data_IF_153879596746
#
_entry.id   IF_153879596746
#
_cell.length_a   1.000
_cell.length_b   1.000
_cell.length_c   1.000
_cell.angle_alpha   90.00
_cell.angle_beta   90.00
_cell.angle_gamma   90.00
#
_symmetry.space_group_name_H-M   'P 1'
#
loop_
_entity.id
_entity.type
_entity.pdbx_description
1 polymer ?
#
# COMPACT_ATOMS: atom_id res chain seq x y z
N UNK A 1 17.99 -2.33 -4.89
CA UNK A 1 17.98 -2.83 -6.33
C UNK A 1 16.15 -2.97 -6.56
N UNK A 2 15.87 -2.29 -7.87
CA UNK A 2 14.50 -2.43 -8.59
C UNK A 2 14.52 -3.29 -9.02
N UNK A 3 13.26 -4.35 -8.66
CA UNK A 3 13.23 -5.56 -9.90
C UNK A 3 12.80 -4.51 -11.02
N UNK A 4 11.53 -4.02 -11.11
CA UNK A 4 10.85 -3.50 -12.29
C UNK A 4 12.06 -2.38 -12.96
N UNK A 5 11.54 -2.53 -14.01
CA UNK A 5 12.34 -2.05 -15.17
C UNK A 5 11.34 -0.45 -15.91
N UNK A 6 11.79 0.40 -16.39
CA UNK A 6 10.88 1.61 -17.00
C UNK A 6 10.40 0.53 -18.51
N UNK A 7 10.86 -0.74 -19.08
CA UNK A 7 10.58 -1.43 -19.94
C UNK A 7 9.23 -1.67 -19.83
N UNK A 8 9.18 -2.39 -18.66
CA UNK A 8 8.05 -2.74 -17.74
C UNK A 8 6.78 -2.20 -17.88
N UNK A 9 7.10 -1.04 -17.12
CA UNK A 9 6.52 0.23 -17.43
C UNK A 9 5.97 0.43 -18.41
N UNK A 10 6.31 0.81 -19.24
CA UNK A 10 6.07 0.80 -21.11
C UNK A 10 5.41 -0.50 -21.36
N UNK A 11 5.70 -1.96 -21.12
CA UNK A 11 5.11 -2.55 -21.73
C UNK A 11 3.19 -2.69 -21.10
N UNK A 12 3.32 -2.11 -20.15
CA UNK A 12 1.39 -2.23 -19.28
C UNK A 12 0.73 -0.60 -19.73
N UNK A 13 1.62 0.46 -20.24
CA UNK A 13 1.15 1.89 -20.57
C UNK A 13 1.24 1.49 -22.31
N UNK A 14 1.56 0.67 -22.88
CA UNK A 14 1.07 0.61 -24.14
C UNK A 14 1.04 1.72 -25.51
N UNK A 15 2.16 2.82 -24.71
CA UNK A 15 2.40 3.68 -25.28
C UNK A 15 4.06 4.10 -25.72
N UNK A 16 4.92 4.86 -26.39
CA UNK A 16 5.78 5.26 -26.39
C UNK A 16 6.29 6.22 -25.09
N UNK A 17 7.29 6.36 -24.61
CA UNK A 17 7.84 7.12 -23.56
C UNK A 17 8.64 7.80 -23.77
N UNK A 18 8.56 9.42 -23.57
CA UNK A 18 9.43 10.32 -23.77
C UNK A 18 10.57 10.04 -22.66
N UNK A 19 11.96 10.49 -23.39
CA UNK A 19 13.07 10.31 -22.45
C UNK A 19 12.89 11.11 -20.94
N UNK A 20 12.11 11.62 -20.44
CA UNK A 20 11.61 12.96 -19.48
C UNK A 20 10.70 11.55 -18.87
N UNK A 21 9.39 11.10 -19.39
CA UNK A 21 8.75 10.46 -18.88
C UNK A 21 9.41 9.21 -17.98
N UNK A 22 10.91 8.84 -18.98
CA UNK A 22 11.25 7.09 -18.48
C UNK A 22 12.58 7.80 -17.54
N UNK A 23 13.12 8.82 -17.25
CA UNK A 23 13.80 9.48 -16.04
C UNK A 23 13.11 9.33 -14.75
N UNK A 24 11.63 10.00 -14.97
CA UNK A 24 10.39 10.14 -13.80
C UNK A 24 10.37 8.68 -13.28
N UNK A 25 9.73 7.94 -14.22
CA UNK A 25 9.73 6.69 -13.58
C UNK A 25 10.94 5.94 -13.40
N UNK A 26 11.68 5.86 -13.60
CA UNK A 26 12.98 5.08 -12.84
C UNK A 26 13.04 5.92 -11.50
N UNK A 27 13.16 6.84 -11.22
CA UNK A 27 13.08 7.17 -10.05
C UNK A 27 11.70 7.16 -9.02
N UNK A 28 10.95 6.85 -9.84
CA UNK A 28 9.31 6.30 -9.16
C UNK A 28 9.67 5.09 -8.78
N UNK A 29 9.93 3.89 -9.77
CA UNK A 29 10.00 2.56 -9.08
C UNK A 29 11.35 2.47 -8.30
N UNK A 30 12.21 3.28 -8.03
CA UNK A 30 13.02 3.07 -6.62
C UNK A 30 12.28 4.15 -5.62
N UNK A 31 11.50 4.97 -5.91
CA UNK A 31 10.65 4.93 -4.94
C UNK A 31 9.59 3.80 -3.99
N UNK A 32 9.14 2.91 -4.97
CA UNK A 32 8.12 2.02 -4.92
C UNK A 32 8.81 1.01 -4.07
N UNK A 33 10.21 0.49 -4.77
CA UNK A 33 10.98 -0.39 -3.69
C UNK A 33 11.67 -0.14 -2.78
N UNK A 34 11.77 1.39 -2.14
CA UNK A 34 11.98 1.60 -0.97
C UNK A 34 10.85 1.63 0.01
N UNK A 35 8.98 2.11 -0.62
CA UNK A 35 8.05 1.11 0.00
C UNK A 35 7.63 0.14 0.25
N UNK A 36 8.15 -0.93 -0.52
CA UNK A 36 8.09 -2.34 -0.05
C UNK A 36 9.00 -2.95 0.81
N UNK A 37 10.49 -2.31 0.59
CA UNK A 37 11.37 -2.67 1.65
C UNK A 37 11.32 -2.35 2.90
N UNK A 38 10.76 -1.30 3.06
CA UNK A 38 10.79 -0.70 4.10
C UNK A 38 8.92 -1.65 5.18
N UNK A 39 8.41 -2.22 4.20
CA UNK A 39 7.46 -2.95 5.00
C UNK A 39 8.01 -4.45 4.93
N UNK A 40 8.61 -5.17 4.33
CA UNK A 40 9.23 -6.25 3.48
C UNK A 40 10.53 -6.54 3.90
N UNK A 41 11.73 -6.57 4.58
CA UNK A 41 13.00 -6.15 4.74
C UNK A 41 13.86 -7.44 4.43
N UNK A 42 13.11 -8.35 4.41
CA UNK A 42 13.15 -9.59 3.50
C UNK A 42 12.97 -10.10 2.55
N UNK A 43 12.51 -9.23 1.58
CA UNK A 43 11.86 -9.24 0.21
C UNK A 43 12.80 -10.33 -0.75
N UNK A 44 14.09 -9.55 -0.72
CA UNK A 44 14.86 -10.61 -1.65
C UNK A 44 15.06 -12.12 -1.02
N UNK A 45 14.93 -12.31 0.18
CA UNK A 45 15.06 -13.91 0.45
C UNK A 45 13.80 -14.42 0.61
N UNK A 46 12.38 -13.67 0.13
CA UNK A 46 11.34 -14.62 -0.24
C UNK A 46 11.54 -14.97 -1.50
N UNK A 47 11.84 -14.17 -2.23
CA UNK A 47 11.72 -14.40 -3.85
C UNK A 47 12.43 -15.30 -3.77
N UNK A 48 14.23 -15.30 -3.24
CA UNK A 48 14.75 -16.50 -3.32
C UNK A 48 14.61 -17.70 -3.31
N UNK A 49 13.93 -18.29 -1.61
CA UNK A 49 12.88 -18.91 -1.48
C UNK A 49 11.52 -19.24 -2.23
N UNK A 50 11.26 -18.53 -3.27
CA UNK A 50 9.81 -19.04 -3.59
C UNK A 50 8.70 -18.71 -2.99
N UNK A 51 8.59 -17.99 -2.21
CA UNK A 51 7.73 -17.83 -1.15
C UNK A 51 6.85 -16.55 -1.70
N UNK A 52 7.58 -15.74 -2.68
CA UNK A 52 6.75 -14.76 -3.60
C UNK A 52 7.46 -14.47 -4.93
N UNK A 53 6.81 -14.03 -5.58
CA UNK A 53 7.02 -14.30 -7.11
C UNK A 53 7.55 -12.76 -7.55
N UNK A 54 8.73 -13.09 -8.13
CA UNK A 54 9.57 -11.84 -8.86
C UNK A 54 8.48 -11.18 -9.59
N UNK A 55 7.73 -12.18 -10.68
CA UNK A 55 6.74 -11.42 -11.43
C UNK A 55 5.84 -10.99 -10.34
N UNK A 56 5.19 -10.90 -9.99
CA UNK A 56 4.27 -10.57 -9.31
C UNK A 56 5.07 -9.08 -8.24
N UNK A 57 5.93 -8.90 -7.61
CA UNK A 57 6.66 -8.02 -7.48
C UNK A 57 7.00 -6.65 -8.93
N UNK A 58 7.56 -7.05 -9.88
CA UNK A 58 7.57 -6.35 -10.67
C UNK A 58 5.87 -5.40 -11.57
N UNK A 59 5.24 -6.81 -11.44
CA UNK A 59 3.73 -6.00 -11.61
C UNK A 59 3.09 -4.97 -11.00
N UNK A 60 3.47 -5.09 -9.33
CA UNK A 60 2.69 -4.18 -8.90
C UNK A 60 3.80 -2.80 -8.81
N UNK A 61 5.14 -2.99 -8.84
CA UNK A 61 5.85 -1.86 -9.12
C UNK A 61 5.42 -0.86 -10.21
N UNK A 62 5.08 -1.85 -11.65
CA UNK A 62 5.10 -0.84 -12.46
C UNK A 62 3.23 -0.55 -12.71
N UNK A 63 2.24 -1.33 -12.03
CA UNK A 63 1.13 -0.80 -12.11
C UNK A 63 0.72 0.65 -10.98
N UNK A 64 2.18 0.24 -9.95
CA UNK A 64 1.64 1.77 -8.87
C UNK A 64 2.53 3.47 -9.79
N UNK A 65 3.50 3.16 -10.39
CA UNK A 65 4.10 3.81 -10.93
C UNK A 65 2.78 4.38 -12.32
N UNK A 66 2.23 3.49 -13.32
CA UNK A 66 1.52 3.63 -13.82
C UNK A 66 0.16 4.65 -13.38
N UNK A 67 0.10 4.36 -12.59
CA UNK A 67 -1.48 5.00 -11.65
C UNK A 67 -0.90 6.54 -11.97
N UNK A 68 -0.07 6.62 -11.43
CA UNK A 68 1.04 7.75 -11.10
C UNK A 68 1.09 8.19 -12.59
N UNK A 69 1.94 8.11 -13.60
CA UNK A 69 1.63 8.64 -15.00
C UNK A 69 0.43 9.06 -15.61
N UNK A 70 -0.58 8.15 -15.51
CA UNK A 70 -2.13 7.98 -15.63
C UNK A 70 -2.52 9.78 -15.08
N UNK A 71 -2.72 9.63 -14.10
CA UNK A 71 -2.75 11.14 -13.12
C UNK A 71 -1.88 11.76 -12.48
N UNK A 72 -1.14 12.36 -12.97
CA UNK A 72 0.22 12.91 -12.63
C UNK A 72 -0.07 14.23 -11.53
N UNK A 73 -1.59 15.09 -12.14
CA UNK A 73 -1.41 16.27 -11.68
C UNK A 73 -2.99 16.18 -10.70
N UNK A 74 -3.26 14.96 -10.71
CA UNK A 74 -4.10 14.69 -9.53
C UNK A 74 -5.83 15.14 -9.37
N UNK A 75 -5.98 15.47 -10.57
CA UNK A 75 -7.43 16.02 -10.98
C UNK A 75 -8.45 15.26 -10.53
N UNK A 76 -9.20 15.69 -9.29
CA UNK A 76 -10.36 14.58 -9.33
C UNK A 76 -11.40 15.25 -10.48
N UNK A 77 -11.95 14.57 -10.94
CA UNK A 77 -13.21 14.87 -11.82
C UNK A 77 -13.99 16.12 -11.79
N UNK A 78 -14.01 17.07 -11.68
CA UNK A 78 -15.27 17.97 -11.80
C UNK A 78 -16.30 17.35 -12.67
N UNK A 79 -17.39 17.08 -11.41
CA UNK A 79 -18.56 16.12 -11.61
C UNK A 79 -19.54 17.53 -11.86
N UNK A 80 -20.09 17.48 -13.22
CA UNK A 80 -21.09 18.17 -13.30
C UNK A 80 -22.46 17.17 -13.86
N UNK A 81 -23.53 17.17 -12.44
CA UNK A 81 -24.49 16.53 -13.38
C UNK A 81 -24.81 15.13 -12.25
N UNK A 82 -25.43 15.23 -11.08
CA UNK A 82 -26.49 14.35 -10.47
C UNK A 82 -25.84 12.60 -11.00
N UNK A 83 -24.80 12.18 -10.03
CA UNK A 83 -24.71 10.41 -10.04
C UNK A 83 -23.95 10.73 -8.73
N UNK A 84 -24.52 10.16 -7.36
CA UNK A 84 -23.37 10.19 -6.60
C UNK A 84 -22.48 8.50 -6.63
N UNK A 85 -21.50 8.36 -6.88
CA UNK A 85 -20.77 7.12 -6.92
C UNK A 85 -20.54 7.97 -5.22
N UNK A 86 -20.44 7.19 -4.07
CA UNK A 86 -19.36 6.71 -3.35
C UNK A 86 -18.17 7.09 -3.49
N UNK A 87 -17.72 8.74 -4.11
CA UNK A 87 -16.44 8.39 -4.47
C UNK A 87 -14.97 8.42 -3.14
N UNK A 88 -14.50 7.52 -3.64
CA UNK A 88 -13.37 7.68 -2.25
C UNK A 88 -12.13 8.36 -2.34
N UNK A 89 -12.76 9.51 -1.28
CA UNK A 89 -12.02 10.84 -1.21
C UNK A 89 -10.17 10.78 -0.51
N UNK A 90 -10.06 9.15 -0.34
CA UNK A 90 -8.91 8.67 -0.41
C UNK A 90 -7.90 9.01 -2.09
N UNK A 91 -8.27 9.48 -2.74
CA UNK A 91 -7.62 9.43 -4.25
C UNK A 91 -6.99 10.19 -4.06
N UNK A 92 -5.85 10.47 -3.33
CA UNK A 92 -4.84 11.81 -2.98
C UNK A 92 -3.95 11.84 -4.28
N UNK A 93 -4.03 13.51 -4.76
CA UNK A 93 -3.44 13.76 -5.76
C UNK A 93 -1.91 13.52 -6.08
N UNK A 94 -1.47 12.75 -7.14
CA UNK A 94 -0.40 12.64 -7.44
C UNK A 94 0.73 11.86 -6.44
N UNK A 95 -0.03 11.20 -5.87
CA UNK A 95 0.80 10.32 -4.71
C UNK A 95 1.05 8.74 -4.90
N UNK A 96 2.13 8.67 -4.99
CA UNK A 96 3.05 7.05 -5.18
C UNK A 96 1.77 6.59 -3.68
N UNK A 97 1.21 5.52 -3.97
CA UNK A 97 0.35 4.65 -3.46
C UNK A 97 0.75 3.24 -3.80
N UNK A 98 0.46 2.02 -2.86
CA UNK A 98 0.38 0.53 -3.13
C UNK A 98 -0.61 0.37 -2.50
N UNK A 99 -2.22 -0.40 -2.99
CA UNK A 99 -2.55 -0.74 -2.35
C UNK A 99 -2.74 -1.76 -1.49
N UNK A 100 -4.07 -1.92 -0.52
CA UNK A 100 -4.11 -3.24 0.36
C UNK A 100 -4.33 -4.23 -0.76
N UNK A 101 -4.87 -4.83 -1.50
CA UNK A 101 -5.04 -5.81 -2.26
C UNK A 101 -3.44 -6.40 -2.96
N UNK A 102 -2.61 -5.71 -3.29
CA UNK A 102 -1.16 -5.70 -4.03
C UNK A 102 -0.51 -5.94 -2.39
N UNK A 103 -0.90 -5.24 -1.42
CA UNK A 103 0.22 -5.81 -0.43
C UNK A 103 -0.46 -7.20 0.57
N UNK A 104 -1.88 -7.68 -0.29
CA UNK A 104 -1.87 -8.99 -0.01
C UNK A 104 -1.55 -9.89 -0.81
N UNK A 105 -1.61 -9.62 -1.91
CA UNK A 105 -0.31 -10.05 -3.30
C UNK A 105 0.83 -10.37 -2.96
N UNK A 106 1.63 -9.39 -1.90
CA UNK A 106 2.54 -9.49 -1.24
C UNK A 106 3.22 -10.71 -0.16
N UNK A 107 2.04 -11.26 0.74
CA UNK A 107 1.40 -12.09 1.31
C UNK A 107 1.18 -11.08 2.82
N UNK A 108 1.18 -10.01 2.97
CA UNK A 108 1.04 -8.93 3.78
C UNK A 108 -0.28 -8.83 4.22
N UNK A 109 -1.05 -9.56 4.76
CA UNK A 109 -2.22 -9.55 5.24
C UNK A 109 -2.71 -8.30 5.49
N UNK A 110 -3.90 -7.54 5.39
CA UNK A 110 -4.08 -6.01 6.40
C UNK A 110 -4.61 -6.52 7.87
N UNK A 111 -3.42 -6.12 8.57
CA UNK A 111 -3.53 -6.50 10.01
C UNK A 111 -5.34 -6.01 10.58
N UNK A 112 -5.81 -6.86 10.47
CA UNK A 112 -7.25 -7.23 11.03
C UNK A 112 -7.57 -6.33 12.35
N UNK A 113 -8.15 -5.41 12.15
CA UNK A 113 -8.67 -4.51 13.27
C UNK A 113 -7.93 -4.62 14.82
N UNK A 114 -7.17 -4.46 15.28
CA UNK A 114 -6.83 -4.74 17.16
C UNK A 114 -8.30 -3.72 18.00
N UNK A 115 -8.71 -4.71 18.29
CA UNK A 115 -9.60 -4.63 19.01
C UNK A 115 -8.89 -4.54 20.97
N UNK A 116 -8.50 -3.14 20.90
CA UNK A 116 -8.24 -3.18 22.40
C UNK A 116 -9.64 -2.96 23.73
N UNK A 117 -9.90 -4.24 23.84
CA UNK A 117 -10.91 -3.72 25.23
C UNK A 117 -9.69 -3.99 26.10
N UNK A 118 -10.86 -2.85 27.00
CA UNK A 118 -10.06 -2.36 28.15
C UNK A 118 -10.46 -3.47 29.34
N UNK A 119 -9.36 -4.33 30.11
CA UNK A 119 -9.21 -4.96 31.13
C UNK A 119 -10.11 -4.21 32.29
N UNK A 120 -11.28 -4.43 32.59
CA UNK A 120 -12.13 -3.84 33.85
C UNK A 120 -11.86 -4.32 34.94
N UNK A 121 -10.62 -4.49 35.43
CA UNK A 121 -10.88 -5.27 36.56
C UNK A 121 -11.24 -4.52 38.02
N UNK A 122 -12.60 -5.38 37.70
CA UNK A 122 -13.54 -4.99 39.10
C UNK A 122 -12.74 -4.93 40.28
N UNK A 123 -13.29 -3.64 41.12
CA UNK A 123 -12.88 -3.34 42.65
C UNK A 123 -13.56 -4.57 42.96
N UNK A 124 -12.47 -5.23 44.37
CA UNK A 124 -12.31 -6.24 45.58
C UNK A 124 -13.27 -5.39 46.40
N UNK A 125 -14.46 -5.66 46.68
CA UNK A 125 -15.14 -5.59 47.89
C UNK A 125 -14.48 -6.31 49.07
N UNK A 126 -14.03 -5.36 49.35
CA UNK A 126 -13.68 -5.43 51.11
C UNK A 126 -14.76 -6.15 51.59
N UNK A 127 -15.30 -6.98 52.11
CA UNK A 127 -16.07 -7.41 52.83
C UNK A 127 -15.63 -7.42 54.55
N UNK A 128 -15.72 -6.08 55.35
CA UNK A 128 -15.39 -6.60 57.00
C UNK A 128 -16.33 -7.16 57.62
N UNK A 129 -15.67 -8.21 57.49
CA UNK A 129 -16.50 -9.21 59.15
C UNK A 129 -16.35 -8.97 60.12
N UNK A 130 -16.94 -8.21 61.16
CA UNK A 130 -16.80 -7.73 62.35
C UNK A 130 -15.75 -8.83 63.40
N UNK A 131 -15.33 -7.76 64.19
CA UNK A 131 -14.94 -8.33 66.20
C UNK A 131 -14.90 -7.64 66.54
N UNK A 132 -16.03 -7.23 67.76
CA UNK A 132 -15.56 -7.32 69.16
C UNK A 132 -16.12 -5.75 70.03
N UNK A 133 -16.71 -6.26 71.12
CA UNK A 133 -17.30 -4.71 71.88
C UNK A 133 -18.69 -5.38 72.16
#
# INVERSE_FOLDING_TARGET
MTYAKAADVRAVLGRAMTPEETALVERRLAQVERMIVRRIPDLADQIDSGDLDEADVIDIEAEAVLRLLRNPEGYASESDGTYSYQFNRETAPGRLEIFAEEWERLGIKPSRMFSITPNIIAPKRYTSIHTGG
#
